data_IF_120991027994
#
_entry.id   IF_120991027994
#
_cell.length_a   1.000
_cell.length_b   1.000
_cell.length_c   1.000
_cell.angle_alpha   90.00
_cell.angle_beta   90.00
_cell.angle_gamma   90.00
#
_symmetry.space_group_name_H-M   'P 1'
#
loop_
_entity.id
_entity.type
_entity.pdbx_description
1 polymer ?
#
# COMPACT_ATOMS: atom_id res chain seq x y z
N UNK A 1 32.80 -45.90 15.19
CA UNK A 1 33.67 -45.38 16.14
C UNK A 1 33.33 -43.94 15.28
N UNK A 2 32.98 -42.43 15.79
CA UNK A 2 32.48 -41.34 15.34
C UNK A 2 33.63 -40.65 15.39
N UNK A 3 34.33 -40.45 13.98
CA UNK A 3 35.73 -39.59 14.26
C UNK A 3 35.56 -38.20 14.75
N UNK A 4 35.00 -37.70 15.25
CA UNK A 4 35.50 -36.34 15.65
C UNK A 4 35.58 -36.09 17.52
N UNK A 5 36.56 -35.20 17.42
CA UNK A 5 36.96 -35.19 18.91
C UNK A 5 36.12 -35.01 20.34
N UNK A 6 36.46 -35.20 21.63
CA UNK A 6 35.29 -34.87 22.40
C UNK A 6 35.22 -33.08 22.67
N UNK A 7 36.40 -32.29 22.27
CA UNK A 7 36.01 -30.99 22.04
C UNK A 7 34.65 -30.69 21.07
N UNK A 8 35.53 -30.66 19.97
CA UNK A 8 34.87 -30.78 18.71
C UNK A 8 33.31 -31.12 19.00
N UNK A 9 33.18 -32.20 19.53
CA UNK A 9 31.87 -32.64 19.74
C UNK A 9 31.08 -31.13 20.99
N UNK A 10 31.56 -31.33 21.89
CA UNK A 10 31.47 -29.85 22.94
C UNK A 10 30.80 -28.36 22.27
N UNK A 11 31.88 -28.16 20.84
CA UNK A 11 31.83 -27.39 20.56
C UNK A 11 30.66 -26.71 19.62
N UNK A 12 30.44 -27.85 19.17
CA UNK A 12 29.11 -28.34 18.04
C UNK A 12 27.70 -27.89 19.26
N UNK A 13 27.71 -28.82 19.88
CA UNK A 13 26.45 -28.27 21.10
C UNK A 13 26.30 -27.12 20.94
N UNK A 14 27.13 -26.19 21.45
CA UNK A 14 27.38 -24.82 22.18
C UNK A 14 26.90 -24.15 20.80
N UNK A 15 27.74 -24.77 19.76
CA UNK A 15 27.02 -23.93 18.45
C UNK A 15 25.99 -24.42 18.02
N UNK A 16 25.30 -25.04 18.44
CA UNK A 16 23.93 -25.25 17.89
C UNK A 16 22.66 -24.52 18.78
N UNK A 17 22.93 -24.75 20.44
CA UNK A 17 22.22 -23.96 21.13
C UNK A 17 22.11 -22.44 20.69
N UNK A 18 23.21 -21.37 20.51
CA UNK A 18 23.76 -20.53 20.61
C UNK A 18 22.57 -20.35 18.66
N UNK A 19 22.61 -21.33 17.78
CA UNK A 19 21.39 -21.23 17.01
C UNK A 19 19.96 -20.94 17.15
N UNK A 20 20.16 -22.09 17.83
CA UNK A 20 18.49 -22.32 18.50
C UNK A 20 17.79 -20.69 18.68
N UNK A 21 18.90 -20.28 19.81
CA UNK A 21 18.89 -18.93 20.31
C UNK A 21 18.17 -18.16 19.40
N UNK A 22 19.50 -17.97 18.16
CA UNK A 22 18.99 -16.48 17.28
C UNK A 22 18.26 -17.06 16.09
N UNK A 23 17.55 -18.62 15.85
CA UNK A 23 16.33 -18.64 15.19
C UNK A 23 15.20 -18.12 16.07
N UNK A 24 15.00 -18.28 17.32
CA UNK A 24 13.73 -18.26 18.12
C UNK A 24 13.77 -16.69 18.50
N UNK A 25 15.04 -16.00 18.40
CA UNK A 25 14.56 -14.39 17.90
C UNK A 25 14.39 -13.71 17.33
N UNK A 26 14.82 -14.34 16.00
CA UNK A 26 14.31 -13.68 14.52
C UNK A 26 12.59 -14.23 14.35
N UNK A 27 12.26 -15.31 14.99
CA UNK A 27 10.64 -15.46 14.62
C UNK A 27 9.92 -15.05 15.62
N UNK A 28 10.73 -14.62 16.90
CA UNK A 28 9.75 -13.54 17.14
C UNK A 28 9.86 -11.79 16.98
N UNK A 29 11.23 -11.62 16.35
CA UNK A 29 11.21 -10.24 15.32
C UNK A 29 9.96 -10.44 14.26
N UNK A 30 9.62 -11.54 13.07
CA UNK A 30 8.73 -11.80 12.85
C UNK A 30 7.18 -11.35 13.07
N UNK A 31 7.47 -12.27 14.63
CA UNK A 31 5.84 -11.39 14.92
C UNK A 31 5.58 -10.46 15.12
N UNK A 32 6.86 -9.79 15.72
CA UNK A 32 6.15 -7.93 15.90
C UNK A 32 5.91 -7.68 14.52
N UNK A 33 6.87 -7.85 13.34
CA UNK A 33 6.24 -6.58 12.17
C UNK A 33 4.93 -7.39 11.75
N UNK A 34 4.77 -8.91 12.25
CA UNK A 34 3.03 -9.34 11.19
C UNK A 34 2.25 -8.75 12.80
N UNK A 35 2.48 -8.67 13.43
CA UNK A 35 1.02 -7.78 14.40
C UNK A 35 0.59 -6.64 13.53
N UNK A 36 1.81 -6.25 12.52
CA UNK A 36 1.49 -4.56 12.04
C UNK A 36 0.72 -5.26 11.17
N UNK A 37 1.52 -5.83 9.85
CA UNK A 37 1.70 -6.63 8.51
C UNK A 37 1.39 -7.93 8.28
N UNK A 38 0.32 -8.58 8.90
CA UNK A 38 -0.03 -10.03 8.78
C UNK A 38 0.52 -10.78 7.55
N UNK A 39 0.57 -10.29 6.28
CA UNK A 39 0.80 -10.89 5.20
C UNK A 39 1.93 -10.52 4.60
N UNK A 40 2.98 -9.71 5.68
CA UNK A 40 3.82 -9.78 4.76
C UNK A 40 4.91 -10.90 3.92
N UNK A 41 5.16 -10.58 3.09
CA UNK A 41 5.86 -11.99 2.08
C UNK A 41 7.61 -11.80 2.73
N UNK A 42 8.02 -13.01 2.69
CA UNK A 42 9.44 -13.29 3.18
C UNK A 42 10.77 -12.22 2.94
N UNK A 43 10.71 -11.75 1.20
CA UNK A 43 11.29 -10.74 1.11
C UNK A 43 12.07 -9.58 1.40
N UNK A 44 10.62 -9.38 1.77
CA UNK A 44 9.84 -7.73 2.60
C UNK A 44 10.36 -7.90 3.93
N UNK A 45 10.09 -8.85 4.39
CA UNK A 45 10.56 -8.93 6.30
C UNK A 45 11.98 -9.34 6.05
N UNK A 46 12.72 -10.39 5.33
CA UNK A 46 14.05 -9.91 5.72
C UNK A 46 14.96 -8.70 5.55
N UNK A 47 14.47 -7.55 4.89
CA UNK A 47 14.48 -6.01 4.68
C UNK A 47 14.54 -5.56 5.62
N UNK A 48 13.26 -5.53 6.59
CA UNK A 48 13.00 -5.19 7.87
C UNK A 48 13.70 -5.59 8.91
N UNK A 49 13.83 -6.39 8.80
CA UNK A 49 14.99 -8.05 9.56
C UNK A 49 16.61 -7.04 9.37
N UNK A 50 16.86 -6.92 8.34
CA UNK A 50 18.32 -6.68 8.26
C UNK A 50 18.57 -5.93 9.34
N UNK A 51 18.26 -4.34 9.98
CA UNK A 51 18.80 -3.58 10.72
C UNK A 51 19.12 -4.25 12.00
N UNK A 52 18.33 -4.92 12.05
CA UNK A 52 18.29 -5.73 13.70
C UNK A 52 19.71 -7.21 13.85
N UNK A 53 19.12 -7.64 12.35
CA UNK A 53 20.22 -9.19 12.03
C UNK A 53 21.53 -8.38 12.44
N UNK A 54 22.24 -7.30 11.92
CA UNK A 54 23.08 -6.96 11.82
C UNK A 54 23.74 -6.28 13.53
N UNK A 55 22.64 -5.49 14.16
CA UNK A 55 22.84 -5.37 15.76
C UNK A 55 22.83 -5.83 16.58
N UNK A 56 22.46 -7.41 16.19
CA UNK A 56 22.51 -8.62 17.22
C UNK A 56 23.51 -9.74 16.74
N UNK A 57 24.59 -9.09 15.86
CA UNK A 57 25.50 -10.39 14.95
C UNK A 57 24.89 -11.46 14.83
N UNK A 58 23.98 -11.70 13.88
CA UNK A 58 23.37 -12.45 13.61
C UNK A 58 23.08 -12.84 11.93
N UNK A 59 24.23 -13.39 11.56
CA UNK A 59 24.20 -14.35 10.11
C UNK A 59 23.41 -15.11 9.58
N UNK A 60 22.14 -14.22 9.11
CA UNK A 60 21.14 -15.22 8.52
C UNK A 60 20.84 -14.36 7.44
N UNK A 61 21.12 -15.19 6.09
CA UNK A 61 20.56 -15.01 4.89
C UNK A 61 19.51 -15.11 4.18
N UNK A 62 19.18 -14.66 3.20
CA UNK A 62 17.22 -14.29 3.12
C UNK A 62 16.74 -15.94 3.03
N UNK A 63 17.57 -17.00 2.37
CA UNK A 63 16.93 -17.85 1.57
C UNK A 63 17.02 -18.85 3.25
N UNK A 64 18.20 -18.59 4.56
CA UNK A 64 17.64 -19.39 5.38
C UNK A 64 16.54 -18.84 6.17
N UNK A 65 16.40 -17.59 6.44
CA UNK A 65 14.91 -17.15 6.54
C UNK A 65 13.29 -17.50 5.77
N UNK A 66 13.64 -17.41 4.69
CA UNK A 66 12.98 -18.64 4.10
C UNK A 66 12.89 -20.47 4.28
N UNK A 67 13.84 -20.44 5.05
CA UNK A 67 13.61 -22.07 5.23
C UNK A 67 13.52 -22.13 6.88
N UNK A 68 13.76 -21.03 7.71
CA UNK A 68 13.13 -20.93 9.09
C UNK A 68 11.92 -20.78 8.99
N UNK A 69 11.13 -19.95 8.11
CA UNK A 69 9.45 -19.74 7.99
C UNK A 69 9.01 -20.69 7.29
N UNK A 70 9.20 -21.38 6.41
CA UNK A 70 9.15 -22.81 5.95
C UNK A 70 8.64 -24.18 7.22
N UNK A 71 9.69 -24.06 7.62
CA UNK A 71 9.61 -25.20 8.86
C UNK A 71 8.61 -24.90 9.98
N UNK A 72 8.38 -23.44 10.55
CA UNK A 72 7.50 -22.99 11.10
C UNK A 72 5.92 -22.70 10.65
N UNK A 73 6.05 -23.20 9.35
CA UNK A 73 5.17 -23.36 8.49
C UNK A 73 4.18 -21.39 8.36
N UNK A 74 4.97 -20.67 8.69
CA UNK A 74 5.24 -19.47 8.45
C UNK A 74 5.02 -18.63 6.81
N UNK A 75 4.70 -19.56 5.96
CA UNK A 75 5.05 -18.95 4.80
C UNK A 75 3.46 -18.47 4.31
N UNK A 76 3.39 -16.88 3.44
CA UNK A 76 2.33 -16.55 3.40
C UNK A 76 1.90 -17.41 2.02
N UNK A 77 0.45 -17.51 1.76
CA UNK A 77 -0.03 -18.41 1.14
C UNK A 77 -0.94 -17.42 0.09
N UNK A 78 -0.58 -18.41 -1.26
CA UNK A 78 -1.41 -17.24 -2.20
C UNK A 78 -2.98 -17.66 -2.03
N UNK A 79 -3.43 -16.72 -2.08
CA UNK A 79 -4.72 -16.33 -2.37
C UNK A 79 -5.41 -15.91 -3.68
N UNK A 80 -6.37 -16.98 -4.01
CA UNK A 80 -7.45 -16.97 -5.23
C UNK A 80 -7.85 -15.34 -5.79
N UNK A 81 -7.74 -14.83 -6.72
CA UNK A 81 -7.94 -13.55 -7.45
C UNK A 81 -10.24 -13.46 -7.37
N UNK A 82 -10.56 -12.65 -6.50
CA UNK A 82 -12.08 -12.68 -6.98
C UNK A 82 -11.94 -11.53 -8.16
N UNK A 83 -13.50 -11.09 -8.26
CA UNK A 83 -14.53 -10.84 -9.62
C UNK A 83 -14.32 -8.74 -9.28
N UNK A 84 -14.77 -8.13 -10.11
CA UNK A 84 -14.70 -7.16 -11.05
C UNK A 84 -16.19 -6.53 -10.76
N UNK A 85 -16.67 -5.59 -10.12
CA UNK A 85 -17.86 -5.13 -9.83
C UNK A 85 -18.19 -3.61 -9.96
N UNK A 86 -17.39 -3.05 -11.05
CA UNK A 86 -17.66 -1.38 -11.51
C UNK A 86 -19.10 -1.60 -12.67
N UNK A 87 -19.81 -1.09 -12.17
CA UNK A 87 -21.13 -0.92 -13.09
C UNK A 87 -20.62 0.86 -14.39
N UNK A 88 -20.03 0.55 -15.22
CA UNK A 88 -19.66 1.36 -16.78
C UNK A 88 -20.73 1.34 -17.17
N UNK A 89 -21.71 1.38 -17.29
CA UNK A 89 -22.81 2.02 -17.89
C UNK A 89 -23.57 2.54 -17.72
N UNK A 90 -23.72 4.23 -17.99
CA UNK A 90 -24.06 5.44 -17.51
C UNK A 90 -23.98 6.41 -18.60
N UNK A 91 -24.85 7.69 -18.75
CA UNK A 91 -25.02 8.57 -19.30
C UNK A 91 -24.07 9.62 -19.11
N UNK A 92 -23.37 9.54 -18.25
CA UNK A 92 -22.77 10.99 -17.81
C UNK A 92 -21.45 10.81 -18.88
N UNK A 93 -20.80 12.25 -19.17
CA UNK A 93 -19.86 12.64 -19.96
C UNK A 93 -18.54 12.24 -19.09
N UNK A 94 -17.91 11.27 -20.45
CA UNK A 94 -16.27 10.90 -19.56
C UNK A 94 -15.36 11.83 -19.85
N UNK A 95 -14.17 11.87 -19.13
CA UNK A 95 -13.39 13.19 -19.63
C UNK A 95 -11.93 12.21 -20.16
N UNK A 96 -11.48 12.42 -21.04
CA UNK A 96 -10.49 11.72 -21.95
C UNK A 96 -9.50 11.04 -21.07
N UNK A 97 -8.67 10.52 -21.10
CA UNK A 97 -7.82 9.55 -20.77
C UNK A 97 -5.70 10.59 -20.74
N UNK A 98 -5.83 11.09 -19.91
CA UNK A 98 -4.68 12.44 -20.17
C UNK A 98 -3.26 11.60 -19.44
N UNK A 99 -3.58 10.41 -18.90
CA UNK A 99 -2.25 9.62 -18.60
C UNK A 99 -1.61 8.47 -19.42
N UNK A 100 -2.50 8.64 -20.46
CA UNK A 100 -2.21 7.13 -21.21
C UNK A 100 -0.56 7.26 -21.45
N UNK A 101 -0.33 8.51 -22.45
CA UNK A 101 0.81 9.01 -22.67
C UNK A 101 1.63 9.82 -21.96
N UNK A 102 1.52 9.72 -20.50
CA UNK A 102 2.18 10.78 -19.79
C UNK A 102 3.25 9.92 -18.68
N UNK A 103 4.44 10.84 -18.98
CA UNK A 103 5.17 10.08 -17.68
C UNK A 103 5.32 10.56 -16.73
N UNK A 104 5.56 9.73 -15.43
CA UNK A 104 4.82 10.54 -13.92
C UNK A 104 6.22 10.62 -13.30
N UNK A 105 6.38 11.61 -13.52
CA UNK A 105 8.01 11.42 -12.98
C UNK A 105 8.08 12.21 -11.36
N UNK A 106 7.28 12.53 -10.41
CA UNK A 106 6.69 13.37 -9.41
C UNK A 106 5.54 13.18 -8.80
N UNK A 107 5.93 13.17 -7.53
CA UNK A 107 4.41 13.34 -6.52
C UNK A 107 3.29 14.58 -6.69
N UNK A 108 2.33 13.91 -6.73
CA UNK A 108 1.35 14.73 -6.84
C UNK A 108 1.12 15.43 -8.03
N UNK A 109 1.80 14.75 -9.29
CA UNK A 109 1.51 15.12 -10.07
C UNK A 109 -0.01 14.49 -11.01
N UNK A 110 -0.34 13.41 -10.55
CA UNK A 110 -1.59 12.35 -10.95
C UNK A 110 -1.89 11.58 -9.66
N UNK A 111 -3.24 11.81 -9.37
CA UNK A 111 -3.91 10.75 -8.24
C UNK A 111 -4.76 9.76 -9.19
N UNK A 112 -4.83 8.51 -9.04
CA UNK A 112 -5.49 7.52 -9.06
C UNK A 112 -6.53 7.29 -7.62
N UNK A 113 -7.91 7.12 -8.64
CA UNK A 113 -9.44 6.68 -7.84
C UNK A 113 -9.71 5.59 -8.09
N UNK A 114 -10.13 4.98 -6.85
CA UNK A 114 -11.25 3.75 -7.39
C UNK A 114 -12.09 3.68 -5.92
N UNK A 115 -13.12 2.66 -6.13
CA UNK A 115 -14.22 2.42 -5.08
C UNK A 115 -14.23 0.72 -4.67
N UNK A 116 -13.98 0.50 -3.64
CA UNK A 116 -13.81 -0.98 -3.39
C UNK A 116 -14.89 -1.55 -2.49
N UNK A 117 -15.25 -2.64 -2.28
CA UNK A 117 -15.97 -2.88 -1.36
C UNK A 117 -15.11 -4.03 0.07
N UNK A 118 -16.04 -3.60 0.88
CA UNK A 118 -15.60 -4.39 2.24
C UNK A 118 -17.12 -4.96 3.08
N UNK A 119 -16.41 -6.38 3.09
CA UNK A 119 -17.37 -7.35 3.77
C UNK A 119 -17.78 -6.68 5.47
N UNK A 120 -18.92 -6.22 5.87
CA UNK A 120 -19.26 -6.67 6.83
C UNK A 120 -20.84 -7.45 7.31
N UNK A 121 -20.43 -7.34 8.81
CA UNK A 121 -21.72 -8.32 9.53
C UNK A 121 -23.26 -7.98 9.03
N UNK A 122 -23.34 -6.41 8.62
CA UNK A 122 -24.50 -5.75 8.04
C UNK A 122 -24.47 -5.64 6.49
N UNK A 123 -23.41 -6.48 5.84
CA UNK A 123 -24.10 -6.12 4.41
C UNK A 123 -22.54 -6.18 4.17
N UNK A 124 -22.39 -5.13 2.48
CA UNK A 124 -21.27 -4.64 2.04
C UNK A 124 -20.99 -2.96 2.51
N UNK A 125 -19.67 -2.47 2.56
CA UNK A 125 -19.39 -1.19 2.97
C UNK A 125 -18.25 -0.83 1.85
N UNK A 126 -18.38 0.36 1.71
CA UNK A 126 -17.63 1.13 0.45
C UNK A 126 -16.61 1.49 0.72
N UNK A 127 -15.39 1.59 0.30
CA UNK A 127 -14.34 2.27 0.58
C UNK A 127 -13.55 3.07 -0.51
N UNK A 128 -13.59 4.61 -0.40
CA UNK A 128 -13.11 5.10 -1.43
C UNK A 128 -11.32 5.54 -1.24
N UNK A 129 -10.30 5.48 -2.30
CA UNK A 129 -9.22 5.33 -2.29
C UNK A 129 -8.69 6.50 -3.20
N UNK A 130 -8.00 7.65 -2.56
CA UNK A 130 -6.91 8.64 -3.32
C UNK A 130 -6.19 8.31 -3.36
N UNK A 131 -4.91 7.72 -4.24
CA UNK A 131 -3.72 7.19 -4.44
C UNK A 131 -2.78 8.27 -5.02
N UNK A 132 -1.88 9.01 -4.90
CA UNK A 132 -0.33 9.15 -5.41
C UNK A 132 -0.12 8.14 -6.16
N UNK A 133 -0.14 8.29 -7.84
CA UNK A 133 0.40 7.56 -8.74
C UNK A 133 1.92 7.62 -8.90
N UNK A 134 2.96 8.85 -8.61
CA UNK A 134 3.81 8.17 -8.62
C UNK A 134 4.41 7.55 -7.03
N UNK A 135 4.61 8.35 -5.68
CA UNK A 135 4.35 7.74 -4.78
C UNK A 135 4.20 6.79 -4.21
N UNK A 136 2.97 6.52 -5.05
CA UNK A 136 1.77 5.03 -4.53
C UNK A 136 1.35 5.29 -3.19
N UNK A 137 2.12 6.77 -2.24
CA UNK A 137 1.04 7.25 -1.17
C UNK A 137 -0.12 7.11 -0.85
N UNK A 138 -1.86 6.56 -0.78
CA UNK A 138 -2.84 6.90 -0.18
C UNK A 138 -2.74 8.49 0.86
N UNK A 139 -3.43 9.35 -0.32
CA UNK A 139 -3.80 10.68 0.13
C UNK A 139 -4.89 11.17 0.96
N UNK A 140 -5.57 10.54 0.25
CA UNK A 140 -6.75 10.68 1.34
C UNK A 140 -7.53 8.68 1.11
N UNK A 141 -8.76 9.08 1.73
CA UNK A 141 -9.82 8.20 2.10
C UNK A 141 -11.09 8.37 2.21
N UNK A 142 -12.54 7.44 2.20
CA UNK A 142 -13.47 7.68 2.89
C UNK A 142 -14.15 6.23 2.81
N UNK A 143 -14.69 5.73 3.57
CA UNK A 143 -15.62 4.89 4.12
C UNK A 143 -16.82 4.77 4.74
N UNK A 144 -18.40 4.11 4.06
CA UNK A 144 -19.60 4.76 3.89
C UNK A 144 -20.41 2.65 3.64
N UNK A 145 -21.03 2.86 4.22
CA UNK A 145 -22.00 1.80 3.73
C UNK A 145 -22.89 1.70 2.74
N UNK A 146 -22.85 3.47 2.23
CA UNK A 146 -23.33 3.57 0.85
C UNK A 146 -22.23 4.12 -0.43
N UNK A 147 -22.46 3.56 -1.34
CA UNK A 147 -21.39 4.50 -2.73
C UNK A 147 -21.98 5.85 -3.18
N UNK A 148 -22.20 6.74 -2.60
CA UNK A 148 -22.05 8.04 -2.46
C UNK A 148 -21.70 8.62 -2.94
N UNK A 149 -21.86 9.85 -4.04
CA UNK A 149 -20.99 11.04 -4.07
C UNK A 149 -20.30 11.75 -3.13
N UNK A 150 -21.19 11.71 -1.90
CA UNK A 150 -20.43 12.27 -0.90
C UNK A 150 -19.10 11.64 -0.53
N UNK A 151 -19.19 10.62 -0.63
CA UNK A 151 -17.86 9.40 -0.13
C UNK A 151 -16.62 9.86 -0.63
N UNK A 152 -16.94 9.81 -2.14
CA UNK A 152 -15.95 10.25 -3.08
C UNK A 152 -15.48 11.71 -2.95
N UNK A 153 -16.08 12.64 -2.37
CA UNK A 153 -15.86 14.24 -2.61
C UNK A 153 -15.04 14.22 -0.71
N UNK A 154 -15.35 13.17 -0.08
CA UNK A 154 -14.17 13.54 1.18
C UNK A 154 -12.64 12.46 1.00
N UNK A 155 -12.99 11.57 0.53
CA UNK A 155 -11.96 10.70 -0.19
C UNK A 155 -10.83 11.80 -0.81
N UNK A 156 -11.31 12.80 -1.68
CA UNK A 156 -10.95 13.87 -2.61
C UNK A 156 -10.16 15.24 -1.59
N UNK A 157 -11.13 15.66 -1.13
CA UNK A 157 -10.98 15.96 0.55
C UNK A 157 -9.90 16.38 0.96
N UNK A 158 -9.86 15.66 1.17
CA UNK A 158 -8.75 14.48 2.41
C UNK A 158 -7.34 14.86 1.66
N UNK A 159 -7.69 13.89 0.72
CA UNK A 159 -6.47 14.00 -0.44
C UNK A 159 -5.77 15.22 -0.75
N UNK A 160 -6.46 16.49 -1.27
CA UNK A 160 -6.25 17.58 -1.13
C UNK A 160 -5.98 18.33 -0.31
N UNK A 161 -6.47 18.44 1.15
CA UNK A 161 -5.47 18.46 2.48
C UNK A 161 -4.40 18.37 3.07
N UNK A 162 -3.88 16.85 2.25
CA UNK A 162 -2.26 16.50 2.56
C UNK A 162 -1.94 16.52 1.20
N UNK A 163 -1.88 17.55 0.54
CA UNK A 163 -1.30 17.92 -0.50
C UNK A 163 -0.24 18.45 0.31
N UNK A 164 1.30 18.44 -0.08
CA UNK A 164 2.39 19.56 0.22
C UNK A 164 2.48 20.79 -0.55
N UNK A 165 2.17 20.66 -2.05
CA UNK A 165 2.46 21.31 -2.93
C UNK A 165 1.29 22.23 -3.53
N UNK A 166 1.53 23.08 -3.57
CA UNK A 166 0.94 24.79 -4.16
C UNK A 166 0.93 24.06 -5.89
N UNK A 167 -0.32 23.31 -6.26
CA UNK A 167 0.00 22.93 -7.56
C UNK A 167 -1.31 23.97 -8.44
N UNK A 168 -1.08 23.98 -9.41
CA UNK A 168 -2.03 24.74 -10.38
C UNK A 168 -2.64 23.95 -11.28
N UNK A 169 -1.99 22.38 -11.17
CA UNK A 169 -2.92 21.96 -11.70
C UNK A 169 -2.88 20.23 -11.36
N UNK A 170 -3.45 19.30 -10.94
CA UNK A 170 -3.63 17.95 -10.59
C UNK A 170 -4.29 17.14 -11.14
N UNK A 171 -3.78 16.19 -12.02
CA UNK A 171 -4.91 15.30 -12.85
C UNK A 171 -5.14 14.59 -12.09
N UNK A 172 -6.88 14.35 -11.71
CA UNK A 172 -7.04 13.12 -11.22
C UNK A 172 -7.67 12.45 -11.58
N UNK A 173 -7.26 10.88 -11.93
CA UNK A 173 -7.51 9.82 -12.87
C UNK A 173 -8.66 8.62 -12.37
N UNK A 174 -9.50 8.08 -12.75
CA UNK A 174 -10.54 7.27 -11.97
C UNK A 174 -11.07 6.09 -13.00
N UNK A 175 -11.60 5.03 -12.67
CA UNK A 175 -12.36 4.50 -13.41
C UNK A 175 -13.46 5.48 -14.03
N UNK A 176 -14.76 4.72 -15.15
CA UNK A 176 -15.89 5.24 -15.65
C UNK A 176 -17.07 5.02 -14.42
N UNK A 177 -16.55 4.62 -12.90
CA UNK A 177 -17.97 4.66 -11.90
C UNK A 177 -18.71 6.46 -11.87
N UNK A 178 -20.04 5.93 -11.83
CA UNK A 178 -20.73 6.81 -11.85
C UNK A 178 -20.78 7.77 -10.99
N UNK A 179 -19.80 7.80 -9.70
CA UNK A 179 -19.22 8.22 -8.97
C UNK A 179 -18.52 9.51 -9.22
N UNK A 180 -17.67 9.22 -10.14
CA UNK A 180 -16.67 10.10 -10.14
C UNK A 180 -17.10 10.85 -11.80
N UNK A 181 -18.08 10.19 -12.15
CA UNK A 181 -18.30 10.89 -13.80
C UNK A 181 -19.36 11.92 -13.73
N UNK A 182 -19.67 11.76 -12.39
CA UNK A 182 -21.62 13.22 -12.35
C UNK A 182 -20.99 14.29 -12.17
N UNK A 183 -21.82 15.29 -12.60
CA UNK A 183 -21.45 16.77 -12.64
C UNK A 183 -21.27 17.31 -11.29
N UNK A 184 -21.97 17.08 -10.34
CA UNK A 184 -21.89 17.20 -8.65
C UNK A 184 -20.25 17.06 -8.79
N UNK A 185 -19.70 15.54 -9.10
CA UNK A 185 -18.11 15.59 -8.17
C UNK A 185 -17.04 16.18 -9.56
N UNK A 186 -17.32 15.91 -10.44
CA UNK A 186 -16.82 16.89 -11.65
C UNK A 186 -16.24 18.29 -11.32
N UNK A 187 -17.29 19.06 -11.15
CA UNK A 187 -17.67 20.09 -10.81
C UNK A 187 -16.49 20.78 -8.94
N UNK A 188 -17.17 19.68 -8.57
CA UNK A 188 -16.51 20.02 -6.92
C UNK A 188 -14.68 19.74 -7.30
N UNK A 189 -14.95 18.52 -7.76
CA UNK A 189 -13.17 18.58 -8.14
C UNK A 189 -12.26 19.56 -9.03
N UNK A 190 -12.96 20.27 -10.06
CA UNK A 190 -12.65 21.01 -10.90
C UNK A 190 -12.59 22.28 -9.60
N UNK A 191 -13.22 22.62 -9.38
CA UNK A 191 -13.35 23.74 -8.11
C UNK A 191 -12.55 23.66 -7.38
N UNK A 192 -11.47 22.85 -7.05
CA UNK A 192 -10.56 22.35 -5.77
C UNK A 192 -9.01 22.21 -6.69
N UNK A 193 -9.19 22.91 -8.09
CA UNK A 193 -7.79 22.71 -8.82
C UNK A 193 -7.71 21.07 -9.56
N UNK A 194 -8.09 20.42 -9.48
CA UNK A 194 -8.12 18.79 -10.31
C UNK A 194 -8.83 18.88 -11.92
N UNK A 195 -7.77 18.50 -12.49
CA UNK A 195 -8.03 18.03 -14.25
C UNK A 195 -8.44 16.38 -13.69
N UNK A 196 -9.89 16.57 -14.74
CA UNK A 196 -10.64 15.28 -14.34
C UNK A 196 -9.72 14.61 -15.31
N UNK A 197 -9.30 13.53 -15.18
CA UNK A 197 -9.37 12.20 -16.35
C UNK A 197 -10.32 10.35 -16.32
N UNK A 198 -9.95 9.97 -17.26
CA UNK A 198 -11.14 8.39 -16.74
C UNK A 198 -10.23 7.01 -17.86
N UNK A 199 -10.48 6.29 -17.39
CA UNK A 199 -10.52 5.67 -18.42
C UNK A 199 -11.56 5.56 -19.17
N UNK A 200 -10.37 5.19 -20.96
CA UNK A 200 -11.76 5.20 -22.03
C UNK A 200 -12.29 3.81 -22.69
N UNK A 201 -11.26 2.53 -22.63
CA UNK A 201 -11.60 1.43 -22.82
C UNK A 201 -12.01 0.34 -21.00
N UNK A 202 -12.40 -0.48 -21.09
CA UNK A 202 -12.70 -1.63 -20.21
C UNK A 202 -11.04 -1.95 -19.86
N UNK A 203 -9.70 -2.01 -20.27
CA UNK A 203 -8.26 -2.43 -19.91
C UNK A 203 -8.30 -1.97 -18.58
N UNK A 204 -7.67 -2.92 -18.03
CA UNK A 204 -7.77 -3.53 -16.45
C UNK A 204 -6.38 -2.61 -16.55
N UNK A 205 -5.10 -2.28 -17.75
CA UNK A 205 -3.89 -1.22 -17.64
C UNK A 205 -4.29 0.11 -16.63
N UNK A 206 -5.22 0.47 -17.57
CA UNK A 206 -5.70 1.97 -17.30
C UNK A 206 -5.67 2.53 -15.73
N UNK A 207 -5.87 1.94 -14.73
CA UNK A 207 -6.81 1.89 -13.42
C UNK A 207 -5.53 0.81 -12.66
N UNK A 208 -4.56 0.19 -13.03
CA UNK A 208 -4.06 -0.99 -12.32
C UNK A 208 -3.46 -0.61 -11.35
N UNK A 209 -2.79 1.22 -10.91
CA UNK A 209 -2.11 1.31 -9.52
C UNK A 209 -3.20 1.19 -8.78
N UNK A 210 -4.64 2.11 -8.71
CA UNK A 210 -5.37 1.96 -8.02
C UNK A 210 -5.97 0.72 -6.99
N UNK A 211 -6.29 -0.42 -8.65
CA UNK A 211 -6.59 -1.90 -8.29
C UNK A 211 -5.59 -2.33 -7.53
N UNK A 212 -4.14 -1.92 -7.71
CA UNK A 212 -3.04 -2.83 -6.82
C UNK A 212 -3.22 -2.64 -5.78
N UNK A 213 -3.15 -0.97 -5.47
CA UNK A 213 -3.54 -0.21 -3.95
C UNK A 213 -4.43 -0.88 -2.93
N UNK A 214 -6.03 -0.80 -3.64
CA UNK A 214 -7.01 -2.00 -3.16
C UNK A 214 -6.40 -3.33 -2.83
N UNK A 215 -5.81 -3.92 -4.04
CA UNK A 215 -5.80 -5.37 -3.28
C UNK A 215 -4.39 -5.34 -2.28
N UNK A 216 -3.31 -4.70 -2.50
CA UNK A 216 -2.68 -4.36 -1.12
C UNK A 216 -3.45 -4.38 0.32
N UNK A 217 -4.48 -3.53 0.26
CA UNK A 217 -5.47 -3.50 1.52
C UNK A 217 -6.22 -4.25 2.09
N UNK A 218 -7.18 -4.78 0.67
CA UNK A 218 -7.85 -5.98 1.29
C UNK A 218 -6.63 -7.80 1.45
N UNK A 219 -5.87 -7.86 0.74
CA UNK A 219 -4.79 -9.10 0.93
C UNK A 219 -4.01 -9.04 2.28
N UNK A 220 -2.65 -7.77 2.49
CA UNK A 220 -2.33 -7.94 3.29
C UNK A 220 -2.31 -7.35 4.99
N UNK A 221 -3.84 -6.50 4.75
CA UNK A 221 -3.72 -6.08 6.05
C UNK A 221 -5.25 -6.55 6.33
N UNK A 222 -5.79 -7.42 6.03
CA UNK A 222 -7.19 -8.37 6.03
C UNK A 222 -8.04 -7.62 6.20
N UNK A 223 -8.22 -6.65 5.37
CA UNK A 223 -9.76 -6.08 4.76
C UNK A 223 -10.72 -7.37 3.75
N UNK A 224 -9.53 -8.12 3.25
CA UNK A 224 -10.90 -9.07 2.83
C UNK A 224 -11.67 -10.02 3.75
N UNK A 225 -11.51 -10.21 5.31
CA UNK A 225 -12.09 -10.85 5.96
C UNK A 225 -13.58 -9.59 6.38
N UNK A 226 -14.40 -10.99 6.37
CA UNK A 226 -15.67 -10.26 6.58
C UNK A 226 -15.71 -9.75 8.37
N UNK A 227 -16.16 -8.30 8.35
CA UNK A 227 -15.25 -7.38 9.63
C UNK A 227 -16.98 -7.68 10.92
N UNK A 228 -16.92 -7.35 11.81
CA UNK A 228 -18.04 -6.95 12.31
C UNK A 228 -18.65 -6.16 12.82
N UNK A 229 -18.27 -4.61 12.44
CA UNK A 229 -18.86 -3.58 11.80
C UNK A 229 -18.56 -2.78 11.53
N UNK A 230 -19.14 -1.59 11.01
CA UNK A 230 -18.51 -0.32 10.13
C UNK A 230 -17.61 0.14 10.47
N UNK A 231 -17.84 0.24 11.91
CA UNK A 231 -16.98 1.30 13.18
C UNK A 231 -15.83 0.95 12.91
N UNK A 232 -15.64 -0.76 13.33
CA UNK A 232 -14.40 -1.75 13.42
C UNK A 232 -13.86 -1.27 12.49
N UNK A 233 -14.29 -1.96 11.14
CA UNK A 233 -13.42 -1.63 9.82
C UNK A 233 -12.72 -0.56 9.57
N UNK A 234 -13.67 0.93 9.65
CA UNK A 234 -12.88 2.29 9.48
C UNK A 234 -11.86 2.33 10.55
N UNK A 235 -11.53 1.83 12.09
CA UNK A 235 -10.69 2.16 12.45
C UNK A 235 -9.47 0.60 12.09
N UNK A 236 -10.10 -0.29 11.52
CA UNK A 236 -8.61 -0.81 11.14
C UNK A 236 -8.38 -0.44 9.59
N UNK A 237 -9.11 0.60 8.77
CA UNK A 237 -8.35 1.03 7.48
C UNK A 237 -8.04 2.40 7.61
N UNK A 238 -7.97 2.77 8.57
CA UNK A 238 -6.91 3.93 9.48
C UNK A 238 -5.64 3.50 9.53
N UNK A 239 -5.82 2.38 10.20
CA UNK A 239 -4.64 2.62 10.44
C UNK A 239 -3.90 1.22 9.89
N UNK A 240 -4.44 1.07 8.95
CA UNK A 240 -4.08 -0.26 7.67
C UNK A 240 -3.35 0.95 6.77
N UNK A 241 -3.98 2.23 6.86
CA UNK A 241 -3.43 2.95 5.57
C UNK A 241 -2.32 4.35 6.02
N UNK A 242 -2.25 4.10 7.75
CA UNK A 242 -1.06 4.82 8.32
C UNK A 242 0.21 3.81 8.21
N UNK A 243 0.06 1.93 8.17
CA UNK A 243 1.25 1.01 8.21
C UNK A 243 1.71 0.91 6.53
N UNK A 244 0.42 1.19 5.58
CA UNK A 244 0.62 1.27 4.49
C UNK A 244 1.59 2.42 3.97
N UNK A 245 1.13 3.56 4.39
CA UNK A 245 2.16 5.01 3.59
C UNK A 245 3.51 5.05 4.26
N UNK A 246 3.48 4.55 5.65
CA UNK A 246 4.76 4.79 6.65
C UNK A 246 5.73 3.31 6.86
N UNK A 247 5.75 2.17 7.04
CA UNK A 247 5.75 1.29 7.13
C UNK A 247 6.42 0.08 6.04
N UNK A 248 5.10 0.14 5.06
CA UNK A 248 5.01 -0.79 3.87
C UNK A 248 6.02 -0.53 3.25
N UNK A 249 7.35 -1.54 2.59
CA UNK A 249 7.94 -1.63 1.68
C UNK A 249 6.99 -2.33 0.31
N UNK A 250 8.35 -1.28 -0.64
CA UNK A 250 7.40 -1.37 -2.36
C UNK A 250 8.73 -1.61 -2.85
N UNK A 251 8.38 -3.03 -3.93
CA UNK A 251 8.97 -3.33 -5.15
C UNK A 251 9.18 -2.36 -6.19
N UNK A 252 8.49 -1.36 -6.39
CA UNK A 252 8.20 -0.42 -7.27
C UNK A 252 9.19 0.79 -7.04
N UNK A 253 9.18 0.79 -5.60
CA UNK A 253 9.98 1.85 -4.92
C UNK A 253 11.53 1.92 -4.57
N UNK A 254 11.75 1.29 -5.26
CA UNK A 254 12.81 0.27 -3.74
C UNK A 254 13.22 -0.23 -3.10
N UNK A 255 11.95 -1.12 -2.72
CA UNK A 255 12.13 -1.41 -0.98
C UNK A 255 11.82 -0.16 -0.01
N UNK A 256 11.43 1.30 -0.96
CA UNK A 256 11.33 2.30 0.41
C UNK A 256 9.49 2.35 0.61
N UNK A 257 9.60 3.24 1.71
CA UNK A 257 7.88 3.50 1.76
C UNK A 257 7.14 4.37 1.17
N UNK A 258 5.91 4.36 0.77
CA UNK A 258 5.35 5.61 -0.12
C UNK A 258 5.39 7.52 0.47
N UNK A 259 5.67 7.20 1.90
CA UNK A 259 5.98 7.78 2.46
C UNK A 259 6.86 8.69 2.60
N UNK A 260 8.39 7.73 2.53
CA UNK A 260 9.64 8.17 2.30
C UNK A 260 9.52 8.70 0.64
N UNK A 261 9.11 8.26 -0.04
CA UNK A 261 9.84 8.55 -1.62
C UNK A 261 8.50 10.14 -1.89
N UNK A 262 7.27 10.22 -1.18
CA UNK A 262 6.64 10.93 -1.36
C UNK A 262 7.57 12.48 -0.74
N UNK A 263 8.23 12.19 -0.04
CA UNK A 263 8.63 13.47 0.91
C UNK A 263 10.04 13.14 0.36
N UNK A 264 10.81 12.20 -0.50
CA UNK A 264 12.26 12.46 -0.91
C UNK A 264 12.32 13.32 -2.39
N UNK A 265 10.92 13.86 -3.04
CA UNK A 265 10.72 14.77 -4.08
C UNK A 265 10.63 16.49 -3.75
N UNK A 266 9.88 16.30 -2.25
CA UNK A 266 9.91 17.50 -1.67
C UNK A 266 11.22 18.18 -1.45
N UNK A 267 12.35 17.04 -0.83
CA UNK A 267 13.36 17.95 -0.30
C UNK A 267 14.13 18.38 -1.67
N UNK A 268 13.83 17.85 -2.59
CA UNK A 268 14.89 17.92 -4.13
C UNK A 268 15.06 19.38 -4.62
N UNK A 269 12.62 19.66 -4.45
CA UNK A 269 12.10 20.67 -4.89
C UNK A 269 13.10 21.67 -4.22
N UNK A 270 12.98 21.93 -3.35
CA UNK A 270 12.70 22.93 -2.05
C UNK A 270 14.11 23.85 -2.13
N UNK A 271 15.37 22.26 -2.41
CA UNK A 271 16.90 22.94 -2.70
C UNK A 271 16.69 23.35 -4.39
N UNK A 272 15.78 22.74 -4.99
CA UNK A 272 16.42 23.70 -6.17
C UNK A 272 15.51 24.65 -6.59
N UNK A 273 14.50 25.14 -5.90
CA UNK A 273 13.79 26.58 -5.54
C UNK A 273 14.77 27.59 -4.92
N UNK A 274 15.44 26.97 -3.83
CA UNK A 274 16.56 27.79 -3.52
C UNK A 274 17.39 28.38 -3.98
N UNK A 275 17.99 27.22 -5.08
CA UNK A 275 18.94 27.86 -5.66
C UNK A 275 18.35 29.04 -7.07
N UNK A 276 17.08 28.59 -7.12
CA UNK A 276 17.12 29.71 -8.61
C UNK A 276 16.83 30.79 -7.82
N UNK A 277 16.55 30.91 -6.62
CA UNK A 277 15.89 32.38 -5.91
C UNK A 277 17.35 33.14 -5.14
N UNK A 278 18.90 32.45 -4.94
CA UNK A 278 19.97 33.17 -4.43
C UNK A 278 20.69 33.47 -5.84
#
# INVERSE_FOLDING_TARGET
>A
MFGISKQAYYKRIESDKVKVQQREFVLNEVDKIRKEMPHTGTRKLYHHLLPTLIQNDIKMGRDALFDLLRYNRLLVKKTKRFHITTDSKHFYYTSPNRIKDLEINHSEQVFVSDITYINTDKGHAYLALVTDAYSKKIMGWSFDNNMKVSMVKEALTMAHKNCIFEHASVIHHSDRGKQYCCPDYTGFAANKGFTMSTTQQSDPYENAIAERINGILKYEFGLRKKIASVDIARKIIKQAVEIYNNQRLHWSLDLKTPQMVHNSYNQQQYKSYKRKAA
#
